data_IF_914830139412
#
_entry.id   IF_914830139412
#
_cell.length_a   1.000
_cell.length_b   1.000
_cell.length_c   1.000
_cell.angle_alpha   90.00
_cell.angle_beta   90.00
_cell.angle_gamma   90.00
#
_symmetry.space_group_name_H-M   'P 1'
#
loop_
_entity.id
_entity.type
_entity.pdbx_description
1 polymer ?
#
# COMPACT_ATOMS: atom_id res chain seq x y z
N UNK A 1 -4.99 -11.96 -10.59
CA UNK A 1 -4.91 -13.20 -9.96
C UNK A 1 -6.48 -12.32 -9.47
N UNK A 2 -8.01 -13.63 -9.41
CA UNK A 2 -9.32 -13.24 -9.00
C UNK A 2 -9.40 -13.06 -6.97
N UNK A 3 -9.99 -12.47 -6.69
CA UNK A 3 -9.80 -12.32 -5.01
C UNK A 3 -10.59 -14.03 -4.21
N UNK A 4 -11.24 -14.72 -5.11
CA UNK A 4 -11.39 -16.01 -4.11
C UNK A 4 -10.20 -16.74 -4.87
N UNK A 5 -8.94 -16.95 -5.50
CA UNK A 5 -8.24 -17.64 -5.60
C UNK A 5 -6.86 -17.00 -4.71
N UNK A 6 -6.91 -15.63 -4.72
CA UNK A 6 -6.34 -15.25 -3.16
C UNK A 6 -6.11 -15.16 -2.13
N UNK A 7 -8.00 -15.60 -1.27
CA UNK A 7 -8.13 -16.36 -0.36
C UNK A 7 -8.03 -17.72 0.25
N UNK A 8 -7.81 -18.44 -1.26
CA UNK A 8 -7.86 -19.84 -1.36
C UNK A 8 -6.53 -20.00 -0.76
N UNK A 9 -5.75 -19.35 -1.83
CA UNK A 9 -4.21 -19.31 -1.27
C UNK A 9 -3.76 -19.10 -0.03
N UNK A 10 -4.02 -18.23 0.41
CA UNK A 10 -3.86 -17.94 2.46
C UNK A 10 -4.72 -18.88 3.25
N UNK A 11 -5.87 -19.02 3.42
CA UNK A 11 -6.57 -20.90 4.06
C UNK A 11 -5.37 -21.33 3.73
N UNK A 12 -4.61 -22.17 2.47
CA UNK A 12 -3.67 -23.17 2.14
C UNK A 12 -2.26 -23.25 3.22
N UNK A 13 -1.78 -21.86 2.84
CA UNK A 13 -0.66 -21.81 3.18
C UNK A 13 -0.65 -21.50 4.84
N UNK A 14 -1.64 -20.41 5.59
CA UNK A 14 -1.78 -20.43 6.88
C UNK A 14 -2.34 -21.14 7.95
N UNK A 15 -3.64 -21.74 7.33
CA UNK A 15 -4.62 -22.66 7.97
C UNK A 15 -4.01 -23.55 8.18
N UNK A 16 -3.55 -24.69 6.97
CA UNK A 16 -3.13 -25.58 6.24
C UNK A 16 -1.67 -26.09 6.08
N UNK A 17 -1.07 -25.37 6.49
CA UNK A 17 0.22 -25.01 6.34
C UNK A 17 0.83 -25.71 5.02
N UNK A 18 0.19 -25.53 4.25
CA UNK A 18 0.68 -26.44 2.86
C UNK A 18 1.80 -25.73 2.13
N UNK A 19 2.54 -26.47 1.36
CA UNK A 19 3.95 -25.65 0.79
C UNK A 19 3.86 -26.49 -0.34
N UNK A 20 4.36 -25.60 -1.69
CA UNK A 20 4.52 -25.62 -2.69
C UNK A 20 5.92 -26.63 -3.06
N UNK A 21 5.81 -26.94 -4.25
CA UNK A 21 6.99 -27.94 -4.31
C UNK A 21 7.44 -29.48 -3.62
N UNK A 22 6.49 -29.83 -3.81
CA UNK A 22 6.59 -31.53 -2.47
C UNK A 22 6.83 -31.29 -1.52
N UNK A 23 6.52 -29.86 -0.63
CA UNK A 23 6.92 -29.73 0.52
C UNK A 23 8.00 -28.71 0.71
N UNK A 24 8.70 -27.93 -0.20
CA UNK A 24 10.12 -27.36 0.55
C UNK A 24 9.61 -25.95 0.02
N UNK A 25 8.93 -25.39 -0.58
CA UNK A 25 8.56 -23.72 -0.60
C UNK A 25 7.25 -23.29 -0.24
N UNK A 26 7.17 -22.61 0.69
CA UNK A 26 5.98 -21.79 1.54
C UNK A 26 5.38 -21.10 -0.14
N UNK A 27 3.96 -21.70 0.27
CA UNK A 27 3.29 -20.68 -0.98
C UNK A 27 3.15 -19.30 -0.83
N UNK A 28 3.98 -18.82 -2.18
CA UNK A 28 4.13 -17.12 -1.65
C UNK A 28 2.21 -16.75 -2.12
N UNK A 29 1.75 -16.41 -1.00
CA UNK A 29 0.20 -15.53 -1.30
C UNK A 29 0.11 -14.40 -0.71
N UNK A 30 1.25 -13.08 -0.08
CA UNK A 30 1.30 -11.94 -0.08
C UNK A 30 2.16 -11.37 -1.30
N UNK A 31 1.16 -10.26 -1.76
CA UNK A 31 2.11 -8.85 -2.19
C UNK A 31 2.94 -8.55 -1.83
N UNK A 32 3.51 -7.34 -2.28
CA UNK A 32 4.57 -6.43 -1.48
C UNK A 32 3.84 -6.01 0.29
N UNK A 33 4.90 -6.34 0.98
CA UNK A 33 4.27 -5.46 2.33
C UNK A 33 5.54 -4.66 2.78
N UNK A 34 5.19 -3.30 3.09
CA UNK A 34 6.41 -2.21 3.55
C UNK A 34 6.74 -2.73 4.68
N UNK A 35 7.96 -2.10 5.00
CA UNK A 35 9.10 -2.90 5.67
C UNK A 35 9.41 -1.49 6.25
N UNK A 36 9.78 -0.75 5.78
CA UNK A 36 10.77 0.63 6.05
C UNK A 36 11.05 1.42 4.99
N UNK A 37 11.67 2.57 5.42
CA UNK A 37 12.26 3.70 4.38
C UNK A 37 13.03 3.69 4.42
N UNK A 38 13.65 5.14 3.83
CA UNK A 38 14.81 6.27 3.85
C UNK A 38 14.96 7.22 2.86
N UNK A 39 15.09 8.60 4.07
CA UNK A 39 14.97 9.42 2.31
C UNK A 39 16.18 10.07 1.89
N UNK A 40 16.61 10.03 0.60
CA UNK A 40 18.39 10.29 0.21
C UNK A 40 18.00 11.46 -1.15
N UNK A 41 18.57 12.24 -1.23
CA UNK A 41 18.94 13.18 -2.47
C UNK A 41 17.05 13.76 -2.53
N UNK A 42 16.40 13.90 -1.59
CA UNK A 42 14.87 14.62 -1.64
C UNK A 42 14.03 13.67 -2.24
N UNK A 43 14.17 11.99 -2.19
CA UNK A 43 13.62 10.97 -2.83
C UNK A 43 13.55 10.07 -1.45
N UNK A 44 12.32 9.56 -1.29
CA UNK A 44 12.07 8.54 -0.52
C UNK A 44 12.11 7.11 -0.95
N UNK A 45 13.22 6.29 -0.32
CA UNK A 45 13.34 4.55 -0.89
C UNK A 45 12.54 4.10 -0.26
N UNK A 46 11.77 3.36 -0.38
CA UNK A 46 10.78 2.72 0.14
C UNK A 46 11.40 0.85 0.20
N UNK A 47 11.92 0.15 1.25
CA UNK A 47 11.50 -1.33 1.35
C UNK A 47 10.63 -2.37 1.80
N UNK A 48 10.73 -3.25 1.40
CA UNK A 48 9.46 -4.40 1.42
C UNK A 48 10.13 -5.59 2.02
N UNK A 49 9.16 -6.61 2.29
CA UNK A 49 9.62 -7.24 3.49
C UNK A 49 10.16 -8.51 2.13
N UNK A 50 11.38 -8.86 2.67
CA UNK A 50 12.18 -10.09 1.25
C UNK A 50 11.36 -10.80 0.75
N UNK A 51 10.47 -11.46 1.63
CA UNK A 51 9.70 -13.09 1.07
C UNK A 51 8.43 -11.82 0.27
N UNK A 52 8.35 -11.12 -0.05
CA UNK A 52 7.05 -10.37 -0.73
C UNK A 52 7.56 -9.65 -1.75
N UNK A 53 8.93 -8.92 -1.94
CA UNK A 53 9.44 -7.91 -2.35
C UNK A 53 9.51 -8.85 -4.26
N UNK A 54 9.53 -10.41 -4.02
CA UNK A 54 10.18 -10.22 -5.39
C UNK A 54 9.75 -10.02 -6.97
N UNK A 55 10.78 -9.34 -7.54
CA UNK A 55 10.37 -9.09 -8.85
C UNK A 55 9.25 -7.88 -8.73
N UNK A 56 9.24 -7.05 -7.56
CA UNK A 56 8.40 -5.82 -7.93
C UNK A 56 8.79 -4.91 -9.58
N UNK A 57 6.93 -4.55 -9.42
CA UNK A 57 6.77 -3.87 -10.85
C UNK A 57 5.71 -2.78 -10.62
N UNK A 58 5.72 -1.53 -11.18
CA UNK A 58 4.56 -1.24 -11.91
C UNK A 58 3.60 -1.70 -12.78
N UNK A 59 2.27 -1.93 -12.48
CA UNK A 59 1.36 -2.06 -14.28
C UNK A 59 1.25 -0.69 -14.63
N UNK A 60 1.31 -1.02 -15.61
CA UNK A 60 0.86 -0.26 -17.16
C UNK A 60 1.87 1.23 -17.25
N UNK A 61 3.25 1.22 -16.32
CA UNK A 61 4.03 1.85 -16.49
C UNK A 61 3.52 3.37 -16.41
N UNK A 62 2.79 3.27 -15.74
CA UNK A 62 2.03 4.62 -15.04
C UNK A 62 1.93 4.33 -13.41
N UNK A 63 2.96 5.56 -12.70
CA UNK A 63 3.47 5.70 -11.60
C UNK A 63 2.36 6.16 -10.40
N UNK A 64 0.99 5.67 -10.56
CA UNK A 64 -0.25 6.51 -9.81
C UNK A 64 -0.18 5.50 -8.27
N UNK A 65 -1.08 6.59 -7.81
CA UNK A 65 -1.18 5.78 -6.35
C UNK A 65 -0.32 6.44 -5.39
N UNK A 66 0.97 6.92 -5.75
CA UNK A 66 1.98 7.09 -4.48
C UNK A 66 1.81 8.83 -3.98
N UNK A 67 1.99 9.04 -3.05
CA UNK A 67 1.76 10.52 -2.35
C UNK A 67 2.78 10.91 -1.61
N UNK A 68 3.84 11.53 -1.84
CA UNK A 68 4.58 12.40 -0.59
C UNK A 68 4.43 13.44 -0.19
N UNK A 69 4.81 13.98 1.24
CA UNK A 69 4.70 15.00 1.84
C UNK A 69 5.84 15.36 2.30
N UNK A 70 5.99 16.97 2.73
CA UNK A 70 7.00 17.22 3.09
C UNK A 70 6.68 18.05 4.87
N UNK A 71 7.76 18.82 5.34
CA UNK A 71 7.66 19.48 6.68
C UNK A 71 5.93 20.27 6.76
N UNK A 72 5.40 20.61 5.75
CA UNK A 72 4.26 21.51 5.48
C UNK A 72 2.68 19.99 5.40
N UNK A 73 2.90 19.03 5.77
CA UNK A 73 2.34 17.64 5.94
C UNK A 73 1.14 17.82 4.33
N UNK A 74 1.61 18.53 3.27
CA UNK A 74 0.58 18.40 2.75
C UNK A 74 1.05 17.62 1.55
N UNK A 75 -0.02 16.56 1.27
CA UNK A 75 0.39 15.33 0.19
C UNK A 75 -0.04 15.76 -1.22
N UNK A 76 1.13 15.17 -2.15
CA UNK A 76 1.22 15.59 -3.35
C UNK A 76 1.15 14.13 -3.90
N UNK A 77 0.42 14.13 -5.54
CA UNK A 77 0.58 12.84 -5.89
C UNK A 77 2.10 12.81 -6.51
N UNK A 78 2.76 11.82 -6.64
CA UNK A 78 4.01 11.46 -6.19
C UNK A 78 4.35 10.50 -7.63
N UNK A 79 5.74 10.96 -8.07
CA UNK A 79 6.32 10.29 -9.45
C UNK A 79 7.19 8.73 -8.58
N UNK A 80 6.80 7.89 -9.22
CA UNK A 80 7.86 6.38 -8.32
C UNK A 80 8.03 5.79 -9.50
N UNK A 81 9.31 5.42 -9.25
CA UNK A 81 10.05 4.28 -9.91
C UNK A 81 10.69 2.42 -9.09
N UNK A 82 10.19 1.66 -9.71
CA UNK A 82 10.82 0.75 -8.76
C UNK A 82 12.64 0.15 -9.22
N UNK A 83 12.98 0.34 -8.57
CA UNK A 83 14.50 -0.10 -8.55
C UNK A 83 14.55 -1.92 -8.80
N UNK A 84 14.25 -2.12 -9.43
CA UNK A 84 14.67 -3.67 -9.64
C UNK A 84 15.86 -4.60 -8.79
N UNK A 85 16.70 -4.27 -8.88
CA UNK A 85 18.23 -4.67 -8.35
C UNK A 85 18.22 -4.40 -6.91
N UNK A 86 17.65 -3.44 -6.61
CA UNK A 86 17.58 -3.28 -4.83
C UNK A 86 16.35 -4.07 -4.47
N UNK A 87 15.41 -4.13 -5.15
CA UNK A 87 13.97 -4.38 -4.86
C UNK A 87 13.19 -3.26 -3.69
N UNK A 88 13.45 -2.10 -4.12
CA UNK A 88 13.32 -1.00 -3.59
C UNK A 88 12.09 -0.09 -4.42
N UNK A 89 10.86 0.84 -4.01
CA UNK A 89 10.77 2.30 -4.48
C UNK A 89 11.38 3.47 -4.16
N UNK A 90 11.69 3.57 -5.52
CA UNK A 90 11.60 5.62 -5.11
C UNK A 90 10.81 6.11 -5.77
N UNK A 91 10.35 6.90 -4.69
CA UNK A 91 9.09 7.74 -4.41
C UNK A 91 9.67 9.79 -4.41
N UNK A 92 9.33 10.45 -5.37
CA UNK A 92 9.77 11.92 -4.97
C UNK A 92 8.80 12.72 -5.82
N UNK A 93 8.61 14.05 -5.64
CA UNK A 93 7.93 15.03 -6.58
C UNK A 93 8.57 16.27 -6.23
N UNK A 94 9.23 16.89 -7.35
CA UNK A 94 10.06 18.19 -7.65
C UNK A 94 9.47 19.54 -6.60
N UNK A 95 8.28 19.65 -6.53
CA UNK A 95 8.17 20.49 -5.46
C UNK A 95 7.79 20.03 -4.11
N UNK A 96 8.43 18.79 -3.72
CA UNK A 96 8.78 18.67 -2.66
C UNK A 96 10.32 18.24 -2.09
N UNK A 97 10.91 19.44 -1.93
CA UNK A 97 12.48 18.38 -2.12
C UNK A 97 13.29 18.17 -0.93
N UNK A 98 12.36 17.87 0.40
CA UNK A 98 12.58 17.20 1.88
C UNK A 98 11.21 16.70 2.00
N UNK A 99 11.00 15.34 1.69
CA UNK A 99 9.80 14.24 1.81
C UNK A 99 9.93 14.03 3.31
N UNK A 100 9.35 14.02 3.99
CA UNK A 100 9.34 13.48 5.67
C UNK A 100 8.09 12.47 5.76
N UNK A 101 7.62 12.24 4.78
CA UNK A 101 6.18 11.37 4.66
C UNK A 101 5.81 10.61 3.23
N UNK A 102 5.45 9.01 3.23
CA UNK A 102 4.85 8.60 2.08
C UNK A 102 3.48 8.17 2.15
N UNK A 103 2.30 7.85 1.30
CA UNK A 103 1.76 7.01 1.41
C UNK A 103 1.64 6.51 -0.09
N UNK A 104 0.85 5.17 -0.05
CA UNK A 104 0.56 4.30 -0.85
C UNK A 104 -1.27 3.87 -0.88
N UNK A 105 -1.79 3.70 -2.05
CA UNK A 105 -3.28 3.33 -2.08
C UNK A 105 -3.72 3.77 -0.93
N UNK A 106 -3.59 4.90 -0.99
CA UNK A 106 -4.54 5.40 0.91
C UNK A 106 -5.45 6.34 0.07
N UNK A 107 -6.54 5.57 -0.27
CA UNK A 107 -7.98 6.21 -0.90
C UNK A 107 -8.75 5.25 -0.39
N UNK A 108 -10.51 5.51 -0.17
CA UNK A 108 -11.25 4.35 -0.78
C UNK A 108 -11.65 3.93 -1.81
N UNK A 109 -10.76 5.00 -3.29
CA UNK A 109 -10.90 3.95 -4.30
C UNK A 109 -9.77 4.10 -4.58
N UNK A 110 -8.28 3.40 -4.17
CA UNK A 110 -7.06 3.23 -4.41
C UNK A 110 -6.82 3.01 -5.96
N UNK A 111 -6.58 3.77 -6.48
CA UNK A 111 -5.74 3.61 -8.01
C UNK A 111 -4.39 3.13 -7.11
N UNK A 112 -3.36 2.20 -7.91
CA UNK A 112 -2.38 1.37 -7.54
C UNK A 112 -1.69 0.27 -8.68
N UNK A 113 -0.50 0.49 -9.02
CA UNK A 113 -0.43 -0.48 -10.22
C UNK A 113 1.29 -1.41 -9.36
N UNK A 114 1.26 -1.22 -7.77
CA UNK A 114 2.47 -1.76 -7.85
C UNK A 114 2.20 -3.37 -7.36
N UNK A 115 3.18 -4.32 -7.79
CA UNK A 115 2.65 -5.55 -7.79
C UNK A 115 3.80 -6.47 -7.63
N UNK A 116 3.91 -7.54 -7.18
CA UNK A 116 5.53 -8.48 -7.31
C UNK A 116 5.65 -9.47 -8.63
N UNK A 117 6.11 -10.74 -8.68
CA UNK A 117 6.11 -11.23 -10.23
C UNK A 117 5.07 -12.44 -10.18
N UNK A 118 4.80 -12.60 -9.29
CA UNK A 118 3.08 -13.64 -8.94
C UNK A 118 1.61 -12.50 -9.22
N UNK A 119 2.31 -11.11 -9.79
CA UNK A 119 0.69 -10.50 -9.83
C UNK A 119 0.16 -10.09 -9.16
N UNK A 120 0.51 -10.25 -7.37
CA UNK A 120 0.26 -10.06 -6.43
C UNK A 120 0.01 -8.60 -6.10
N UNK A 121 -0.64 -7.48 -5.86
CA UNK A 121 -0.54 -6.17 -5.72
C UNK A 121 -0.14 -6.19 -4.11
N UNK A 122 0.31 -4.69 -4.18
CA UNK A 122 1.12 -4.67 -3.11
C UNK A 122 -0.04 -3.84 -2.07
N UNK A 123 0.35 -4.49 -0.69
CA UNK A 123 -0.77 -3.63 0.38
C UNK A 123 -0.50 -2.27 0.83
N UNK A 124 -1.83 -1.67 0.62
CA UNK A 124 -1.73 0.01 1.27
C UNK A 124 -1.14 0.13 2.43
N UNK A 125 0.16 1.39 2.47
CA UNK A 125 1.07 1.75 3.43
C UNK A 125 0.85 3.25 3.81
N UNK A 126 1.13 3.67 4.83
CA UNK A 126 1.80 5.25 5.25
C UNK A 126 2.89 5.05 6.24
N UNK A 127 3.84 5.87 6.00
CA UNK A 127 5.04 6.14 6.49
C UNK A 127 4.96 6.99 7.97
N UNK A 128 4.17 8.13 7.99
CA UNK A 128 3.58 8.78 8.81
C UNK A 128 2.73 8.48 10.26
N UNK A 129 2.80 8.78 11.18
CA UNK A 129 1.95 8.75 12.22
C UNK A 129 0.74 9.45 12.55
N UNK A 130 0.59 11.03 11.63
CA UNK A 130 0.01 12.01 11.85
C UNK A 130 -1.64 11.79 12.24
N UNK A 131 -2.84 12.02 12.78
CA UNK A 131 -3.79 11.98 12.90
C UNK A 131 -4.24 11.80 11.60
N UNK A 132 -5.20 10.61 11.67
CA UNK A 132 -6.13 10.77 10.57
C UNK A 132 -7.58 11.64 11.32
N UNK A 133 -8.19 12.49 11.04
CA UNK A 133 -9.62 12.82 10.74
C UNK A 133 -10.51 11.95 9.96
N UNK A 134 -11.26 11.42 10.92
CA UNK A 134 -11.78 10.30 10.76
C UNK A 134 -13.32 10.88 9.90
N UNK A 135 -13.65 10.31 8.53
CA UNK A 135 -15.28 10.58 8.16
C UNK A 135 -16.10 10.58 9.06
N UNK A 136 -15.89 10.64 10.14
CA UNK A 136 -16.94 10.62 11.09
C UNK A 136 -17.67 12.23 10.99
N UNK A 137 -18.46 12.45 10.55
CA UNK A 137 -19.27 14.02 10.36
C UNK A 137 -19.46 14.68 11.74
N UNK A 138 -18.83 15.80 12.11
CA UNK A 138 -19.03 16.06 13.24
C UNK A 138 -20.41 17.04 13.31
N UNK A 139 -21.40 16.74 12.47
CA UNK A 139 -22.84 16.58 12.44
C UNK A 139 -23.70 15.62 13.12
N UNK A 140 -24.03 16.34 14.50
CA UNK A 140 -25.20 15.33 15.21
C UNK A 140 -25.94 14.72 14.14
N UNK A 141 -26.42 13.35 14.47
CA UNK A 141 -27.88 12.96 13.55
C UNK A 141 -28.77 13.38 14.75
N UNK A 142 -29.86 13.99 14.91
CA UNK A 142 -30.86 14.46 15.31
C UNK A 142 -31.65 13.61 14.57
N UNK A 143 -32.01 12.62 15.46
CA UNK A 143 -33.07 11.43 15.46
C UNK A 143 -34.09 12.46 16.13
N UNK A 144 -34.84 13.05 15.06
CA UNK A 144 -36.61 13.56 15.39
C UNK A 144 -37.34 12.34 15.87
N UNK A 145 -37.43 12.16 17.41
CA UNK A 145 -38.17 10.71 17.50
C UNK A 145 -39.55 10.99 16.80
N UNK A 146 -40.07 10.67 15.45
CA UNK A 146 -41.34 10.84 14.52
C UNK A 146 -41.82 9.66 15.02
N UNK A 147 -42.14 8.91 15.87
CA UNK A 147 -43.25 7.95 15.79
C UNK A 147 -44.52 8.32 16.97
N UNK A 148 -44.82 9.25 17.37
CA UNK A 148 -45.48 9.40 18.52
C UNK A 148 -46.92 9.99 18.02
N UNK A 149 -47.83 8.91 18.10
CA UNK A 149 -49.24 9.47 18.07
C UNK A 149 -50.11 8.15 17.01
N UNK A 150 -50.89 7.43 16.95
CA UNK A 150 -51.81 7.41 18.11
C UNK A 150 -52.03 5.81 18.56
#
# INVERSE_FOLDING_TARGET
MPVGERSARWALAEIYGFKSDGGRKNLEWMGPVYESHRTENGKMIISFREETRRGLRLDQDVEVGFYVAGKDRVFREARARVDQGKGTVVIWHDEVPEPVAARYAFSNLPMGGLMNARELPAYPFRTDDWPITPHQSTGSYLVKEAYGGK
#
